data_IF_334428050286
#
_entry.id   IF_334428050286
#
_cell.length_a   1.000
_cell.length_b   1.000
_cell.length_c   1.000
_cell.angle_alpha   90.00
_cell.angle_beta   90.00
_cell.angle_gamma   90.00
#
_symmetry.space_group_name_H-M   'P 1'
#
loop_
_entity.id
_entity.type
_entity.pdbx_description
1 polymer ?
#
# COMPACT_ATOMS: atom_id res chain seq x y z
N UNK A 1 -7.38 2.08 15.33
CA UNK A 1 -7.83 2.65 13.85
C UNK A 1 -7.20 3.90 13.99
N UNK A 2 -7.40 4.80 14.91
CA UNK A 2 -6.69 6.18 15.30
C UNK A 2 -5.43 6.13 14.65
N UNK A 3 -4.41 5.59 14.50
CA UNK A 3 -3.11 5.33 14.51
C UNK A 3 -2.89 5.32 12.47
N UNK A 4 -3.87 4.99 12.33
CA UNK A 4 -4.13 4.19 10.26
C UNK A 4 -4.94 5.70 9.87
N UNK A 5 -5.75 6.46 10.59
CA UNK A 5 -6.85 7.77 10.08
C UNK A 5 -5.92 8.82 9.83
N UNK A 6 -5.00 9.24 11.02
CA UNK A 6 -4.53 10.19 11.25
C UNK A 6 -3.65 11.00 10.40
N UNK A 7 -2.69 9.86 10.10
CA UNK A 7 -1.79 10.35 8.76
C UNK A 7 -2.25 10.10 7.40
N UNK A 8 -3.42 9.57 7.25
CA UNK A 8 -4.31 9.47 6.16
C UNK A 8 -5.12 11.13 5.78
N UNK A 9 -5.78 11.34 7.22
CA UNK A 9 -6.43 12.63 7.32
C UNK A 9 -5.62 13.92 6.79
N UNK A 10 -4.52 13.50 7.35
CA UNK A 10 -2.98 14.55 7.26
C UNK A 10 -2.44 14.79 5.96
N UNK A 11 -2.50 13.49 4.97
CA UNK A 11 -2.17 13.92 3.52
C UNK A 11 -3.33 14.17 2.86
N UNK A 12 -4.87 13.81 2.92
CA UNK A 12 -6.00 14.90 2.59
C UNK A 12 -6.02 16.24 2.90
N UNK A 13 -5.81 16.60 4.20
CA UNK A 13 -5.55 17.99 4.60
C UNK A 13 -4.28 18.55 3.32
N UNK A 14 -3.04 18.11 3.93
CA UNK A 14 -2.27 18.37 2.72
C UNK A 14 -2.18 18.68 1.11
N UNK A 15 -2.87 17.88 0.87
CA UNK A 15 -3.25 17.34 -0.44
C UNK A 15 -4.15 19.13 -0.56
N UNK A 16 -5.06 19.17 0.28
CA UNK A 16 -6.11 20.10 -0.04
C UNK A 16 -5.93 21.59 0.14
N UNK A 17 -4.70 21.83 1.21
CA UNK A 17 -4.28 22.76 1.48
C UNK A 17 -2.98 23.55 0.15
N UNK A 18 -2.64 22.19 -0.36
CA UNK A 18 -1.87 22.86 -1.80
C UNK A 18 -2.58 22.85 -2.89
N UNK A 19 -3.24 22.59 -2.64
CA UNK A 19 -4.58 23.01 -3.79
C UNK A 19 -4.81 23.99 -3.76
N UNK A 20 -5.40 24.70 -2.55
CA UNK A 20 -5.83 25.78 -2.54
C UNK A 20 -5.04 26.75 -1.90
N UNK A 21 -3.60 26.66 -2.35
CA UNK A 21 -2.08 27.44 -1.85
C UNK A 21 -1.77 28.06 -3.39
N UNK A 22 -2.29 26.98 -4.16
CA UNK A 22 -1.54 27.30 -5.69
C UNK A 22 -3.11 27.46 -6.60
N UNK A 23 -3.98 27.81 -6.09
CA UNK A 23 -4.73 27.76 -7.21
C UNK A 23 -5.62 26.73 -7.90
N UNK A 24 -4.99 25.36 -7.79
CA UNK A 24 -5.03 24.49 -8.72
C UNK A 24 -3.74 23.99 -9.85
N UNK A 25 -2.63 25.48 -10.10
CA UNK A 25 -1.79 25.23 -10.43
C UNK A 25 -0.66 24.88 -9.98
N UNK A 26 -0.30 23.43 -9.52
CA UNK A 26 0.51 22.91 -9.10
C UNK A 26 1.67 22.52 -9.35
N UNK A 27 2.98 23.05 -9.21
CA UNK A 27 4.20 22.82 -10.11
C UNK A 27 4.59 21.58 -9.97
N UNK A 28 4.24 20.69 -9.31
CA UNK A 28 4.88 19.38 -9.34
C UNK A 28 3.50 18.68 -9.24
N UNK A 29 3.26 17.65 -10.35
CA UNK A 29 2.26 16.71 -10.72
C UNK A 29 1.93 15.26 -9.94
N UNK A 30 1.69 15.69 -8.54
CA UNK A 30 1.27 14.50 -7.47
C UNK A 30 0.27 13.95 -7.69
N UNK A 31 0.25 12.96 -8.56
CA UNK A 31 -1.26 12.28 -8.87
C UNK A 31 -1.77 11.19 -7.83
N UNK A 32 -2.73 10.67 -7.68
CA UNK A 32 -3.45 9.92 -7.09
C UNK A 32 -2.57 8.49 -7.27
N UNK A 33 -1.73 8.22 -8.40
CA UNK A 33 -0.56 7.19 -8.18
C UNK A 33 0.60 7.16 -7.13
N UNK A 34 0.97 8.25 -6.98
CA UNK A 34 2.25 8.88 -5.85
C UNK A 34 1.38 8.26 -4.90
N UNK A 35 -0.17 8.69 -4.01
CA UNK A 35 -0.31 8.40 -2.72
C UNK A 35 -0.74 7.03 -2.14
N UNK A 36 -1.25 6.03 -3.30
CA UNK A 36 -1.47 4.92 -3.32
C UNK A 36 -0.08 4.13 -2.36
N UNK A 37 1.12 4.22 -3.01
CA UNK A 37 2.20 3.57 -1.98
C UNK A 37 2.10 3.96 0.24
N UNK A 38 1.95 5.28 0.19
CA UNK A 38 2.08 5.50 1.35
C UNK A 38 0.97 4.90 2.25
N UNK A 39 0.03 4.44 1.65
CA UNK A 39 -1.54 3.55 2.12
C UNK A 39 -0.88 2.72 2.82
N UNK A 40 -0.34 1.57 2.10
CA UNK A 40 0.72 0.44 2.89
C UNK A 40 1.75 1.09 3.58
N UNK A 41 2.41 1.66 3.36
CA UNK A 41 3.23 2.36 4.75
C UNK A 41 2.57 2.86 6.16
N UNK A 42 1.75 3.85 5.87
CA UNK A 42 1.02 3.40 7.42
C UNK A 42 0.19 2.68 7.77
N UNK A 43 0.37 1.33 6.83
CA UNK A 43 -0.60 -0.34 7.21
C UNK A 43 0.61 -0.36 8.33
N UNK A 44 1.94 -0.08 8.22
CA UNK A 44 3.08 -0.90 9.35
C UNK A 44 2.46 -0.14 10.93
N UNK A 45 1.81 0.70 10.99
CA UNK A 45 1.79 1.80 12.46
C UNK A 45 0.50 1.31 12.63
N UNK A 46 -0.78 0.89 12.22
CA UNK A 46 -1.91 0.18 12.15
C UNK A 46 -1.30 -1.28 12.87
N UNK A 47 -0.39 -2.19 12.22
CA UNK A 47 0.18 -3.25 12.86
C UNK A 47 0.95 -3.11 14.26
N UNK A 48 1.72 -2.24 14.25
CA UNK A 48 2.76 -2.09 15.16
C UNK A 48 1.50 -1.62 16.37
N UNK A 49 0.52 -0.99 16.09
CA UNK A 49 -0.82 -0.52 17.84
C UNK A 49 -1.12 -1.98 17.64
N UNK A 50 -1.54 -2.68 17.09
CA UNK A 50 -2.15 -4.07 16.89
C UNK A 50 -1.72 -4.86 18.06
N UNK A 51 -0.39 -5.00 17.76
CA UNK A 51 0.69 -6.01 18.18
C UNK A 51 0.62 -5.27 19.86
N UNK A 52 0.97 -4.09 19.85
CA UNK A 52 1.03 -3.18 20.96
C UNK A 52 -0.27 -3.44 22.22
N UNK A 53 -1.39 -3.31 21.31
CA UNK A 53 -2.95 -3.48 22.58
C UNK A 53 -3.45 -4.84 22.92
N UNK A 54 -2.38 -6.14 21.92
CA UNK A 54 -2.98 -7.29 22.54
C UNK A 54 -1.60 -7.92 23.08
N UNK A 55 -1.39 -8.46 24.34
CA UNK A 55 -0.61 -9.13 25.11
C UNK A 55 -0.74 -10.74 24.95
N UNK A 56 0.27 -10.98 24.13
CA UNK A 56 1.07 -11.99 24.11
C UNK A 56 0.72 -13.41 25.26
N UNK A 57 0.98 -12.83 26.33
CA UNK A 57 1.38 -13.62 27.37
C UNK A 57 -0.03 -14.60 27.90
N UNK A 58 -1.42 -14.57 28.00
CA UNK A 58 -2.24 -15.12 27.55
C UNK A 58 -2.39 -16.27 26.91
N UNK A 59 -1.87 -16.16 25.88
CA UNK A 59 -1.91 -16.77 24.27
C UNK A 59 -1.09 -18.39 24.98
N UNK A 60 -0.22 -18.16 25.48
CA UNK A 60 0.58 -19.78 25.89
C UNK A 60 -0.29 -20.86 26.61
N UNK A 61 -1.24 -20.48 27.28
CA UNK A 61 -2.48 -21.78 27.66
C UNK A 61 -3.22 -22.48 26.89
N UNK A 62 -3.17 -21.66 25.29
CA UNK A 62 -4.15 -22.22 24.40
C UNK A 62 -3.00 -22.93 23.08
N UNK A 63 -3.35 -24.09 22.26
CA UNK A 63 -2.93 -25.07 21.45
C UNK A 63 -2.67 -24.13 20.04
N UNK A 64 -2.00 -22.86 20.11
CA UNK A 64 -1.71 -22.03 18.63
C UNK A 64 -0.46 -22.12 18.84
N UNK A 65 -0.30 -21.76 17.35
CA UNK A 65 1.52 -21.26 17.30
C UNK A 65 1.59 -19.82 16.86
N UNK A 66 3.05 -19.29 17.03
CA UNK A 66 2.73 -17.72 16.75
C UNK A 66 2.54 -17.59 15.16
N UNK A 67 3.28 -18.49 14.02
CA UNK A 67 2.83 -18.18 12.79
C UNK A 67 1.09 -17.88 12.57
N UNK A 68 0.02 -18.88 13.13
CA UNK A 68 -1.00 -18.94 13.18
C UNK A 68 -1.46 -17.37 13.50
N UNK A 69 -1.21 -16.92 15.01
CA UNK A 69 -1.56 -15.70 15.78
C UNK A 69 -1.01 -14.09 14.56
N UNK A 70 -0.02 -14.51 13.88
CA UNK A 70 1.08 -13.98 13.10
C UNK A 70 -0.29 -13.17 11.81
N UNK A 71 -0.74 -14.68 10.93
CA UNK A 71 -1.63 -14.81 9.97
C UNK A 71 -2.57 -13.96 10.70
N UNK A 72 -3.42 -14.64 11.62
CA UNK A 72 -4.98 -13.71 12.08
C UNK A 72 -4.73 -12.34 12.33
N UNK A 73 -3.55 -11.84 12.77
CA UNK A 73 -3.80 -10.21 12.76
C UNK A 73 -3.13 -9.62 11.01
N UNK A 74 -2.56 -10.41 10.20
CA UNK A 74 -2.40 -9.68 9.00
C UNK A 74 -3.73 -9.87 8.49
N UNK A 75 -4.65 -10.75 8.93
CA UNK A 75 -6.05 -10.60 8.05
C UNK A 75 -7.24 -9.73 8.63
N UNK A 76 -6.84 -9.19 10.04
CA UNK A 76 -7.39 -8.27 10.80
C UNK A 76 -7.22 -6.89 10.34
N UNK A 77 -5.66 -6.95 9.91
CA UNK A 77 -4.97 -5.86 9.73
C UNK A 77 -5.78 -5.41 7.72
N UNK A 78 -5.47 -6.47 7.18
CA UNK A 78 -6.63 -6.07 6.45
C UNK A 78 -7.84 -5.89 5.64
N UNK A 79 -8.77 -6.54 6.66
CA UNK A 79 -10.04 -6.28 6.86
C UNK A 79 -10.30 -4.96 7.30
N UNK A 80 -9.60 -4.47 8.42
CA UNK A 80 -9.59 -2.95 8.65
C UNK A 80 -9.28 -1.80 7.80
N UNK A 81 -7.83 -1.99 7.40
CA UNK A 81 -7.61 -1.14 6.48
C UNK A 81 -8.10 -0.80 5.20
N UNK A 82 -8.37 -2.04 4.13
CA UNK A 82 -8.13 -1.82 3.03
C UNK A 82 -9.66 -0.85 2.31
N UNK A 83 -10.42 -0.66 3.54
CA UNK A 83 -11.88 -0.12 3.41
C UNK A 83 -11.52 1.50 3.37
N UNK A 84 -10.43 1.44 4.08
CA UNK A 84 -10.38 3.16 5.03
C UNK A 84 -9.90 3.14 3.63
N UNK A 85 -8.75 2.29 3.17
CA UNK A 85 -7.28 3.02 1.92
C UNK A 85 -8.65 3.52 0.62
N UNK A 86 -9.64 2.45 0.88
CA UNK A 86 -10.18 2.56 -0.51
C UNK A 86 -11.27 4.13 -0.68
N UNK A 87 -11.42 4.34 0.53
CA UNK A 87 -12.13 5.39 0.76
C UNK A 87 -11.16 6.76 0.90
N UNK A 88 -9.93 6.64 0.92
CA UNK A 88 -8.91 7.77 1.37
C UNK A 88 -8.98 8.16 -0.17
N UNK A 89 -8.42 6.77 -1.33
CA UNK A 89 -8.05 7.43 -2.74
C UNK A 89 -9.60 7.41 -3.65
N UNK A 90 -10.88 6.93 -2.77
CA UNK A 90 -12.04 7.66 -4.13
C UNK A 90 -11.95 9.43 -3.00
N UNK A 91 -11.86 9.86 -2.41
CA UNK A 91 -11.86 11.27 -1.77
C UNK A 91 -10.61 11.79 -2.31
N UNK A 92 -9.02 11.47 -2.08
CA UNK A 92 -8.52 11.90 -3.14
C UNK A 92 -8.67 12.13 -4.92
N UNK A 93 -8.79 10.79 -5.01
CA UNK A 93 -9.27 11.20 -6.87
C UNK A 93 -10.45 12.23 -6.77
N UNK A 94 -11.49 12.26 -6.19
CA UNK A 94 -12.37 13.42 -5.99
C UNK A 94 -11.60 15.25 -5.85
N UNK A 95 -10.75 14.98 -5.43
CA UNK A 95 -9.89 16.40 -4.83
C UNK A 95 -9.19 16.56 -6.00
N UNK A 96 -8.46 15.60 -6.21
CA UNK A 96 -7.51 15.75 -7.62
C UNK A 96 -8.26 15.64 -9.15
N UNK A 97 -9.38 15.47 -9.04
CA UNK A 97 -10.42 15.21 -10.35
C UNK A 97 -9.34 13.90 -11.13
N UNK A 98 -9.03 13.26 -10.65
CA UNK A 98 -8.55 12.15 -11.10
C UNK A 98 -9.31 10.83 -10.97
N UNK A 99 -10.25 10.08 -11.35
CA UNK A 99 -11.17 9.34 -11.50
C UNK A 99 -10.63 7.93 -12.02
N UNK A 100 -9.66 8.27 -13.18
CA UNK A 100 -9.22 7.16 -14.49
C UNK A 100 -7.72 6.37 -13.65
N UNK A 101 -7.04 7.36 -12.64
CA UNK A 101 -6.33 6.80 -11.93
C UNK A 101 -6.73 5.90 -10.72
N UNK A 102 -7.60 5.90 -10.75
CA UNK A 102 -8.39 5.40 -9.14
C UNK A 102 -8.04 3.89 -9.58
N UNK A 103 -8.32 3.19 -10.66
CA UNK A 103 -8.07 1.42 -10.67
C UNK A 103 -6.47 1.31 -10.61
N UNK A 104 -5.49 1.46 -10.97
CA UNK A 104 -3.97 1.53 -11.13
C UNK A 104 -3.63 2.15 -9.56
N UNK A 105 -4.66 2.93 -8.95
CA UNK A 105 -3.71 3.18 -7.88
C UNK A 105 -4.48 2.25 -6.56
N UNK A 106 -5.65 1.65 -7.05
CA UNK A 106 -6.34 0.35 -6.09
C UNK A 106 -5.16 -0.82 -6.14
N UNK A 107 -4.78 -0.78 -7.42
CA UNK A 107 -4.35 -1.96 -7.31
C UNK A 107 -2.33 -2.19 -6.66
N UNK A 108 -1.79 -0.65 -7.07
CA UNK A 108 -0.46 -0.68 -6.17
C UNK A 108 -0.72 -0.87 -4.62
N UNK A 109 -2.16 0.02 -3.94
CA UNK A 109 -2.46 0.13 -3.01
C UNK A 109 -2.30 -1.48 -2.07
N UNK A 110 -3.20 -2.19 -3.01
CA UNK A 110 -3.28 -3.58 -2.33
C UNK A 110 -1.81 -4.07 -2.44
N UNK A 111 -1.58 -4.28 -3.25
CA UNK A 111 0.12 -4.74 -3.70
C UNK A 111 1.04 -4.44 -2.41
N UNK A 112 0.89 -2.93 -2.34
CA UNK A 112 1.94 -2.57 -1.83
C UNK A 112 1.79 -3.07 -0.02
N UNK A 113 0.46 -2.65 0.01
CA UNK A 113 -0.08 -3.28 1.63
C UNK A 113 0.28 -4.65 2.07
N UNK A 114 -0.03 -5.79 1.13
CA UNK A 114 0.54 -7.54 1.27
C UNK A 114 1.88 -7.21 1.60
N UNK A 115 2.53 -6.57 0.51
CA UNK A 115 3.95 -6.67 0.58
C UNK A 115 4.98 -6.25 2.09
N UNK A 116 3.99 -4.87 2.33
CA UNK A 116 5.14 -4.43 3.64
C UNK A 116 4.12 -5.01 5.00
N UNK A 117 3.09 -5.15 5.03
CA UNK A 117 2.66 -6.21 5.81
C UNK A 117 3.36 -7.64 6.22
N UNK A 118 3.51 -8.52 5.12
CA UNK A 118 4.36 -9.49 4.96
C UNK A 118 5.37 -9.26 5.63
N UNK A 119 6.22 -8.41 4.94
CA UNK A 119 7.60 -7.71 5.17
C UNK A 119 7.43 -7.59 6.83
N UNK A 120 6.81 -6.85 7.12
CA UNK A 120 6.98 -6.14 9.15
C UNK A 120 6.07 -7.83 10.09
N UNK A 121 6.03 -8.64 9.90
CA UNK A 121 5.53 -10.11 9.87
C UNK A 121 6.60 -10.64 10.12
N UNK A 122 7.49 -11.12 8.79
CA UNK A 122 8.41 -11.51 8.41
C UNK A 122 9.55 -11.11 9.83
N UNK A 123 10.47 -9.55 9.21
CA UNK A 123 11.45 -9.03 10.37
C UNK A 123 10.98 -9.00 11.91
N UNK A 124 9.89 -8.56 12.11
CA UNK A 124 9.41 -8.11 13.74
C UNK A 124 8.74 -9.18 14.31
N UNK A 125 7.95 -9.85 13.87
CA UNK A 125 6.67 -10.82 14.83
C UNK A 125 5.90 -10.64 15.44
N UNK A 126 5.41 -10.41 16.87
CA UNK A 126 4.81 -10.39 17.44
C UNK A 126 5.34 -9.04 18.09
N UNK A 127 6.07 -8.57 18.06
CA UNK A 127 7.34 -7.79 18.97
C UNK A 127 7.65 -6.55 18.21
N UNK A 128 6.48 -5.53 17.37
CA UNK A 128 7.27 -4.79 16.33
C UNK A 128 7.93 -3.41 16.98
N UNK A 129 7.30 -3.10 18.29
CA UNK A 129 7.54 -1.73 19.40
C UNK A 129 9.18 -2.34 19.79
N UNK A 130 9.71 -3.70 20.11
CA UNK A 130 10.96 -4.36 19.72
C UNK A 130 11.96 -4.24 19.15
N UNK A 131 11.54 -4.86 18.02
CA UNK A 131 12.35 -4.54 16.55
C UNK A 131 12.73 -3.94 15.78
N UNK A 132 11.98 -2.64 16.51
CA UNK A 132 11.69 -1.19 15.83
C UNK A 132 13.42 -0.53 16.24
N UNK A 133 13.74 -1.10 17.47
CA UNK A 133 14.38 -0.62 17.91
C UNK A 133 16.09 -1.09 17.81
N UNK A 134 15.87 -2.77 17.58
CA UNK A 134 17.25 -3.36 16.75
C UNK A 134 17.46 -2.81 15.35
N UNK A 135 18.65 -2.01 15.47
CA UNK A 135 19.34 -1.10 14.71
C UNK A 135 19.43 -2.00 13.11
N UNK A 136 19.65 -3.23 13.39
CA UNK A 136 19.51 -3.95 11.76
C UNK A 136 18.71 -4.27 11.43
N UNK A 137 17.28 -4.78 12.88
CA UNK A 137 16.34 -4.88 11.69
C UNK A 137 15.71 -3.63 11.29
N UNK A 138 15.65 -2.81 11.82
CA UNK A 138 15.44 -1.28 11.04
C UNK A 138 15.82 -0.68 9.89
N UNK A 139 17.20 -1.54 10.06
CA UNK A 139 17.83 -0.58 8.36
C UNK A 139 17.43 -1.87 7.85
N UNK A 140 17.02 -2.97 7.69
CA UNK A 140 16.59 -4.13 6.69
C UNK A 140 14.72 -3.73 6.58
N UNK A 141 14.04 -3.26 7.76
CA UNK A 141 12.63 -2.47 6.87
C UNK A 141 13.02 -1.55 6.49
N UNK A 142 13.66 -0.41 6.69
CA UNK A 142 13.95 1.19 6.30
C UNK A 142 14.00 0.69 4.59
N UNK A 143 15.34 0.08 4.55
CA UNK A 143 15.64 -0.44 3.40
C UNK A 143 14.59 -1.08 2.27
N UNK A 144 13.74 -2.02 2.70
CA UNK A 144 12.93 -2.80 1.94
C UNK A 144 11.71 -1.97 2.07
N UNK A 145 11.10 -0.85 3.04
CA UNK A 145 10.28 -0.33 2.38
C UNK A 145 10.56 0.73 1.73
N UNK A 146 11.72 1.59 1.85
CA UNK A 146 12.12 2.87 0.70
C UNK A 146 12.18 2.28 -0.30
N UNK A 147 12.71 1.87 -0.74
CA UNK A 147 13.28 1.24 -2.15
C UNK A 147 11.84 1.26 -3.05
N UNK A 148 10.92 -0.11 -2.50
CA UNK A 148 9.60 -0.24 -3.36
C UNK A 148 8.91 1.48 -3.28
N UNK A 149 9.14 2.42 -2.23
CA UNK A 149 8.13 3.41 -2.03
C UNK A 149 8.51 4.75 -3.08
N UNK A 150 10.08 4.71 -3.02
CA UNK A 150 10.60 5.53 -3.92
C UNK A 150 10.44 5.09 -5.12
N UNK A 151 10.58 3.67 -5.71
CA UNK A 151 10.56 3.09 -7.02
C UNK A 151 9.15 3.69 -7.35
N UNK A 152 7.86 3.09 -6.82
CA UNK A 152 6.81 3.61 -6.87
C UNK A 152 6.62 5.15 -7.63
N UNK A 153 6.77 5.52 -6.40
CA UNK A 153 7.01 7.19 -6.33
C UNK A 153 7.32 7.57 -8.23
N UNK A 154 8.87 7.45 -8.33
CA UNK A 154 9.09 7.89 -9.42
C UNK A 154 8.84 7.38 -10.54
N UNK A 155 8.16 5.96 -10.54
CA UNK A 155 7.06 5.81 -11.37
C UNK A 155 5.97 6.68 -11.91
N UNK A 156 5.19 6.96 -10.69
CA UNK A 156 4.49 8.06 -10.91
C UNK A 156 4.26 9.23 -11.47
N UNK A 157 5.79 9.46 -11.44
CA UNK A 157 6.41 10.97 -12.14
C UNK A 157 6.21 10.22 -13.74
N UNK A 158 6.80 9.24 -14.05
CA UNK A 158 7.40 9.19 -15.44
C UNK A 158 6.45 8.56 -15.79
N UNK A 159 4.76 7.74 -15.56
CA UNK A 159 3.12 7.49 -15.81
C UNK A 159 2.14 8.10 -15.59
N UNK A 160 2.87 9.60 -15.25
CA UNK A 160 1.85 10.28 -14.63
C UNK A 160 0.91 11.25 -15.56
N UNK A 161 1.35 11.29 -16.77
CA UNK A 161 0.35 12.17 -17.54
C UNK A 161 -0.50 11.19 -17.94
N UNK A 162 -1.86 11.81 -16.87
CA UNK A 162 -3.11 11.22 -16.93
C UNK A 162 -4.06 11.73 -17.87
N UNK A 163 -3.65 11.96 -18.89
CA UNK A 163 -3.99 12.94 -19.91
C UNK A 163 -4.61 11.65 -20.66
N UNK A 164 -3.20 10.79 -21.19
CA UNK A 164 -3.79 9.04 -22.06
C UNK A 164 -4.58 8.58 -21.09
N UNK A 165 -4.70 8.17 -19.91
CA UNK A 165 -6.06 7.53 -19.73
C UNK A 165 -7.28 8.40 -19.77
N UNK A 166 -7.64 9.30 -19.78
CA UNK A 166 -8.82 10.25 -20.20
C UNK A 166 -9.39 9.62 -21.30
N UNK A 167 -8.31 10.04 -22.34
CA UNK A 167 -8.39 9.87 -23.85
C UNK A 167 -9.17 8.01 -24.07
N UNK A 168 -8.70 7.01 -23.23
CA UNK A 168 -8.96 5.90 -23.38
C UNK A 168 -10.54 5.32 -22.89
N UNK A 169 -10.99 6.29 -21.78
CA UNK A 169 -11.89 6.12 -21.00
C UNK A 169 -13.58 6.96 -21.50
N UNK A 170 -12.78 8.00 -22.41
CA UNK A 170 -13.74 8.87 -23.23
C UNK A 170 -13.84 7.72 -24.73
N UNK A 171 -12.72 6.97 -25.51
CA UNK A 171 -13.24 6.41 -26.33
C UNK A 171 -13.82 5.11 -26.08
N UNK A 172 -13.96 4.33 -24.64
CA UNK A 172 -14.83 3.51 -24.24
C UNK A 172 -16.30 3.75 -24.19
N UNK A 173 -16.31 4.69 -23.28
CA UNK A 173 -17.73 5.51 -23.44
C UNK A 173 -18.44 5.80 -24.83
N UNK A 174 -17.55 6.58 -25.73
CA UNK A 174 -17.87 6.59 -26.63
C UNK A 174 -18.42 5.30 -27.78
N UNK A 175 -17.35 4.24 -27.88
CA UNK A 175 -17.44 3.15 -28.66
C UNK A 175 -18.60 1.73 -28.38
N UNK A 176 -18.72 1.75 -27.53
CA UNK A 176 -19.95 0.84 -26.74
C UNK A 176 -18.74 -0.88 -26.84
N UNK A 177 -19.76 -1.93 -27.37
CA UNK A 177 -18.95 -2.97 -27.25
C UNK A 177 -18.24 -3.32 -27.98
N UNK A 178 -18.63 -2.19 -29.45
CA UNK A 178 -17.66 -2.55 -30.66
C UNK A 178 -16.39 -1.57 -30.65
N UNK A 179 -16.20 -0.96 -29.58
CA UNK A 179 -15.19 -0.20 -29.86
C UNK A 179 -13.50 -0.80 -30.12
N UNK A 180 -13.32 -0.52 -31.47
CA UNK A 180 -12.35 -1.12 -32.13
C UNK A 180 -10.92 -0.55 -30.97
N UNK A 181 -10.27 -1.42 -31.01
CA UNK A 181 -8.98 -1.38 -30.18
C UNK A 181 -7.53 -0.70 -30.73
N UNK A 182 -8.23 0.17 -31.81
CA UNK A 182 -6.88 0.96 -32.19
C UNK A 182 -7.23 2.27 -31.86
N UNK A 183 -6.16 2.76 -30.58
CA UNK A 183 -4.92 3.00 -30.79
C UNK A 183 -4.24 2.80 -29.00
N UNK A 184 -4.09 1.67 -28.58
CA UNK A 184 -2.96 1.48 -27.95
C UNK A 184 -1.85 2.36 -28.62
N UNK A 185 -1.58 3.51 -27.98
CA UNK A 185 -0.53 4.57 -28.05
C UNK A 185 0.84 3.48 -26.93
N UNK A 186 1.68 2.93 -28.01
CA UNK A 186 2.63 1.73 -27.21
C UNK A 186 3.26 2.55 -26.00
N UNK A 187 3.10 3.99 -25.41
CA UNK A 187 3.48 4.43 -23.94
C UNK A 187 2.25 4.04 -23.12
N UNK A 188 1.42 4.02 -23.23
CA UNK A 188 0.12 3.59 -22.59
C UNK A 188 0.12 2.50 -22.23
N UNK A 189 0.46 1.55 -23.08
CA UNK A 189 0.52 0.38 -22.73
C UNK A 189 1.64 -0.22 -21.85
N UNK A 190 2.91 0.26 -21.98
CA UNK A 190 4.15 0.05 -21.21
C UNK A 190 4.10 1.27 -19.85
N UNK A 191 2.95 2.11 -19.32
CA UNK A 191 2.93 2.48 -18.79
C UNK A 191 1.94 1.68 -17.40
N UNK A 192 0.81 1.39 -18.14
CA UNK A 192 0.00 0.35 -17.31
C UNK A 192 0.60 -1.05 -16.87
N UNK A 193 1.50 -1.52 -18.48
CA UNK A 193 2.30 -3.10 -17.96
C UNK A 193 3.74 -2.92 -16.45
N UNK A 194 3.89 -1.41 -16.84
CA UNK A 194 5.08 -1.24 -15.57
C UNK A 194 4.72 -0.97 -13.85
N UNK A 195 2.84 -0.33 -13.88
CA UNK A 195 2.60 -1.13 -12.55
C UNK A 195 1.75 -2.10 -12.18
N UNK A 196 1.77 -2.88 -13.13
CA UNK A 196 0.66 -4.29 -13.09
C UNK A 196 1.79 -5.10 -12.51
N UNK A 197 3.60 -5.12 -13.36
CA UNK A 197 4.64 -5.80 -13.18
C UNK A 197 5.24 -5.41 -11.73
N UNK A 198 4.84 -4.34 -11.21
CA UNK A 198 5.79 -4.17 -10.40
C UNK A 198 4.56 -4.63 -8.99
N UNK A 199 3.32 -4.77 -9.44
CA UNK A 199 2.51 -4.89 -8.35
C UNK A 199 2.42 -6.13 -7.60
N UNK A 200 2.47 -7.47 -9.25
CA UNK A 200 2.78 -8.51 -9.24
C UNK A 200 4.02 -8.87 -8.28
N UNK A 201 5.02 -7.92 -8.78
CA UNK A 201 6.89 -8.38 -8.09
C UNK A 201 6.17 -7.87 -6.62
N UNK A 202 5.37 -7.07 -6.14
CA UNK A 202 5.26 -6.99 -4.99
C UNK A 202 4.43 -7.88 -3.97
N UNK A 203 3.42 -8.59 -4.74
CA UNK A 203 2.46 -9.46 -4.48
C UNK A 203 3.38 -10.59 -4.12
N UNK A 204 4.15 -11.12 -5.25
CA UNK A 204 5.17 -12.77 -4.92
C UNK A 204 6.04 -12.60 -4.27
N UNK A 205 6.31 -11.03 -3.82
CA UNK A 205 7.29 -10.93 -2.46
C UNK A 205 6.49 -10.86 -1.41
N UNK A 206 5.19 -10.27 -0.61
CA UNK A 206 4.81 -10.43 -0.23
C UNK A 206 4.58 -12.23 -0.19
N UNK A 207 3.62 -12.61 -0.75
CA UNK A 207 3.62 -13.89 -0.82
C UNK A 207 4.83 -15.06 -0.42
N UNK A 208 5.86 -14.70 -0.78
CA UNK A 208 7.26 -15.58 -0.04
C UNK A 208 7.44 -15.46 1.23
N UNK A 209 7.02 -14.04 1.69
CA UNK A 209 7.23 -13.21 3.26
C UNK A 209 6.35 -13.98 3.60
N UNK A 210 5.10 -14.58 3.56
CA UNK A 210 4.06 -15.22 4.14
C UNK A 210 4.22 -16.81 4.63
N UNK A 211 4.89 -17.26 3.71
CA UNK A 211 5.14 -18.89 3.75
C UNK A 211 6.38 -18.84 4.32
N UNK A 212 7.33 -18.10 4.45
CA UNK A 212 8.78 -17.62 5.13
C UNK A 212 8.61 -17.53 6.79
N UNK A 213 7.21 -17.09 7.05
CA UNK A 213 6.53 -16.95 8.36
C UNK A 213 6.75 -18.38 9.50
N UNK A 214 6.41 -19.43 8.31
CA UNK A 214 6.76 -20.60 9.78
C UNK A 214 8.13 -21.24 9.78
N UNK A 215 8.85 -21.31 8.83
CA UNK A 215 10.27 -21.36 8.84
C UNK A 215 10.86 -20.20 10.38
N UNK A 216 10.54 -19.27 9.61
CA UNK A 216 11.06 -17.58 10.84
C UNK A 216 10.51 -18.30 12.62
N UNK A 217 9.05 -18.03 12.22
CA UNK A 217 8.62 -18.07 13.60
C UNK A 217 8.06 -19.77 14.34
N UNK A 218 8.31 -20.36 13.49
CA UNK A 218 7.62 -21.85 14.10
C UNK A 218 8.11 -22.36 15.26
N UNK A 219 9.17 -22.01 16.11
CA UNK A 219 9.28 -22.11 16.95
C UNK A 219 9.59 -21.27 18.02
N UNK A 220 9.36 -20.12 17.92
CA UNK A 220 9.55 -19.11 18.70
C UNK A 220 8.24 -19.18 19.86
N UNK A 221 8.63 -18.55 21.19
CA UNK A 221 7.68 -19.08 22.43
C UNK A 221 6.82 -17.60 22.00
N UNK A 222 5.38 -17.48 22.78
CA UNK A 222 4.53 -16.35 23.00
C UNK A 222 5.73 -16.20 24.14
N UNK A 223 6.22 -14.67 24.11
CA UNK A 223 6.78 -14.17 25.01
C UNK A 223 7.12 -12.48 24.83
N UNK A 224 6.69 -11.36 25.47
CA UNK A 224 6.73 -9.48 24.98
C UNK A 224 8.17 -9.25 24.73
#
# INVERSE_FOLDING_TARGET
LGSYCVPLLFLLALAWMADFATNGDMPIPINLLSYAPFLGFFGFNFYSWLNAVDSPDFLNGLPVRVPQLLRAKIIVYFLMTTWISVLFLVLMAHLLDQWVGLLPALLVMFANSVYIVALSGLLMGLRPNKAIFDTQIMAIFWVATVLPLVSLFLLSFTQGDMSLYANQFDQIQAGGFDAESSIYTDDAEVSFQGIVAISVALLALGGAFLMMLERRWGRSAFEN
#
